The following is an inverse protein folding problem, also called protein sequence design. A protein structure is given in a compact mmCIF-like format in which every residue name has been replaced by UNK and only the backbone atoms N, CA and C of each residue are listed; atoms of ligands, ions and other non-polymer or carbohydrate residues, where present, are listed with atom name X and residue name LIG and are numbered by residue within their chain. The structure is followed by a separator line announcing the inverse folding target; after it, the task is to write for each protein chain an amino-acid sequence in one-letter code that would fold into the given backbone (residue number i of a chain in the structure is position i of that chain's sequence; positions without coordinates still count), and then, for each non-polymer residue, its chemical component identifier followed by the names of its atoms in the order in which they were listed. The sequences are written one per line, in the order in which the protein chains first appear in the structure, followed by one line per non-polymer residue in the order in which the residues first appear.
data_IF_547051534538
#
_entry.id   IF_547051534538
#
_cell.length_a   1.000
_cell.length_b   1.000
_cell.length_c   1.000
_cell.angle_alpha   90.00
_cell.angle_beta   90.00
_cell.angle_gamma   90.00
#
_symmetry.space_group_name_H-M   'P 1'
#
loop_
_entity.id
_entity.type
_entity.pdbx_description
1 polymer ?
#
# COMPACT_ATOMS: atom_id res chain seq x y z
N UNK A 1 13.20 -21.00 -0.73
CA UNK A 1 11.52 -20.44 0.04
C UNK A 1 10.43 -21.10 -0.86
N UNK A 2 9.63 -21.92 -0.02
CA UNK A 2 8.37 -22.70 -0.81
C UNK A 2 7.06 -21.40 -0.59
N UNK A 3 6.43 -20.83 -1.64
CA UNK A 3 5.38 -20.17 -1.38
C UNK A 3 4.51 -21.22 -1.48
N UNK A 4 3.43 -20.46 -0.67
CA UNK A 4 2.36 -21.63 -0.34
C UNK A 4 0.70 -20.50 -0.59
N UNK A 5 -0.07 -20.89 -1.39
CA UNK A 5 -1.36 -20.54 -1.11
C UNK A 5 -2.58 -20.96 -0.43
N UNK A 6 -2.27 -22.23 0.38
CA UNK A 6 -3.01 -23.13 1.01
C UNK A 6 -3.20 -22.54 2.53
N UNK A 7 -2.62 -21.70 2.93
CA UNK A 7 -2.67 -21.46 4.40
C UNK A 7 -3.95 -21.37 5.12
N UNK A 8 -4.58 -22.42 6.50
CA UNK A 8 -5.82 -22.55 7.04
C UNK A 8 -5.29 -21.00 8.23
N UNK A 9 -6.48 -20.98 8.19
CA UNK A 9 -7.05 -19.99 9.07
C UNK A 9 -6.08 -20.55 10.50
N UNK A 10 -6.09 -21.47 11.02
CA UNK A 10 -5.22 -22.00 12.48
C UNK A 10 -3.57 -21.97 12.36
N UNK A 11 -3.67 -22.27 10.86
CA UNK A 11 -1.97 -21.65 10.88
C UNK A 11 -1.55 -20.46 10.95
N UNK A 12 -2.23 -19.70 10.38
CA UNK A 12 -1.76 -18.28 10.45
C UNK A 12 -2.28 -17.70 11.95
N UNK A 13 -3.08 -17.99 12.23
CA UNK A 13 -3.53 -17.41 13.86
C UNK A 13 -2.52 -18.34 14.94
N UNK A 14 -2.00 -19.57 14.57
CA UNK A 14 -0.92 -20.26 15.33
C UNK A 14 0.41 -19.02 15.26
N UNK A 15 0.70 -18.42 14.14
CA UNK A 15 1.98 -17.93 13.77
C UNK A 15 1.76 -16.23 13.88
N UNK A 16 0.78 -15.77 14.30
CA UNK A 16 -0.03 -14.59 14.63
C UNK A 16 0.19 -14.42 15.96
N UNK A 17 -0.01 -15.47 16.55
CA UNK A 17 0.10 -15.42 18.23
C UNK A 17 1.04 -16.16 18.97
N UNK A 18 2.29 -16.35 17.97
CA UNK A 18 3.68 -16.46 18.59
C UNK A 18 4.18 -15.39 20.02
N UNK A 19 4.95 -15.31 20.71
CA UNK A 19 5.92 -14.55 21.54
C UNK A 19 6.89 -13.70 20.25
N UNK A 20 6.02 -12.24 21.00
CA UNK A 20 6.68 -11.11 19.58
C UNK A 20 7.68 -11.44 18.88
N UNK A 21 8.76 -11.58 20.39
CA UNK A 21 10.03 -11.66 19.90
C UNK A 21 10.49 -13.12 19.00
N UNK A 22 9.79 -14.24 18.83
CA UNK A 22 10.09 -14.93 18.21
C UNK A 22 9.67 -15.28 17.30
N UNK A 23 8.17 -14.30 16.82
CA UNK A 23 7.95 -13.98 15.10
C UNK A 23 8.53 -13.15 14.81
N UNK A 24 9.28 -12.14 15.50
CA UNK A 24 9.76 -10.97 14.57
C UNK A 24 11.19 -11.85 14.11
N UNK A 25 11.75 -13.07 14.90
CA UNK A 25 13.06 -13.30 14.49
C UNK A 25 13.05 -14.40 13.49
N UNK A 26 12.03 -15.21 13.78
CA UNK A 26 11.29 -16.26 12.13
C UNK A 26 10.93 -15.26 11.08
N UNK A 27 10.53 -14.04 10.84
CA UNK A 27 10.18 -12.81 9.92
C UNK A 27 11.61 -12.87 9.36
N UNK A 28 12.45 -12.28 10.00
CA UNK A 28 13.87 -12.05 10.04
C UNK A 28 14.06 -12.83 9.28
N UNK A 29 14.25 -13.88 10.02
CA UNK A 29 15.36 -15.22 9.01
C UNK A 29 14.62 -15.42 7.38
N UNK A 30 13.65 -15.61 7.39
CA UNK A 30 12.24 -15.13 6.19
C UNK A 30 13.28 -14.47 5.03
N UNK A 31 13.05 -13.23 5.41
CA UNK A 31 13.20 -12.08 5.06
C UNK A 31 14.80 -12.17 4.39
N UNK A 32 15.74 -12.61 5.50
CA UNK A 32 16.94 -12.69 5.11
C UNK A 32 17.44 -13.42 3.99
N UNK A 33 16.77 -14.24 4.10
CA UNK A 33 16.98 -15.36 2.52
C UNK A 33 16.82 -14.91 1.06
N UNK A 34 16.13 -13.10 1.29
CA UNK A 34 16.14 -12.85 0.07
C UNK A 34 17.72 -12.24 -0.03
N UNK A 35 18.26 -12.25 -1.32
CA UNK A 35 19.37 -11.68 -1.51
C UNK A 35 19.54 -10.03 -1.34
N UNK A 36 18.51 -9.03 -1.69
CA UNK A 36 18.49 -8.03 -1.50
C UNK A 36 17.73 -7.26 -0.51
N UNK A 37 18.08 -8.18 1.19
CA UNK A 37 16.98 -8.23 2.32
C UNK A 37 17.36 -6.36 2.81
N UNK A 38 18.44 -5.50 2.63
CA UNK A 38 18.38 -4.65 3.00
C UNK A 38 17.97 -3.49 1.92
N UNK A 39 17.82 -3.83 0.68
CA UNK A 39 17.04 -3.03 -0.31
C UNK A 39 15.49 -2.82 0.27
N UNK A 40 15.17 -1.06 0.64
CA UNK A 40 14.22 -0.73 0.32
C UNK A 40 13.56 -0.27 -0.60
N UNK A 41 12.34 -0.74 -1.18
CA UNK A 41 11.46 0.28 -1.94
C UNK A 41 11.22 1.64 -1.64
N UNK A 42 11.42 2.82 -2.32
CA UNK A 42 11.19 4.07 -1.70
C UNK A 42 10.03 4.66 -3.11
N UNK A 43 8.59 4.76 -2.09
CA UNK A 43 7.54 5.25 -3.09
C UNK A 43 7.08 6.83 -2.79
N UNK A 44 7.18 7.38 -3.52
CA UNK A 44 6.45 8.34 -3.43
C UNK A 44 4.86 8.97 -3.46
N UNK A 45 3.83 9.33 -3.12
CA UNK A 45 2.45 9.29 -3.21
C UNK A 45 1.88 10.45 -3.28
N UNK A 46 1.38 10.88 -4.44
CA UNK A 46 0.44 12.34 -5.24
C UNK A 46 -0.92 12.02 -5.06
N UNK A 47 -1.81 12.74 -4.81
CA UNK A 47 -3.40 13.28 -4.51
C UNK A 47 -3.19 13.90 -6.18
N UNK A 48 -3.80 13.21 -7.40
CA UNK A 48 -3.68 13.60 -8.11
C UNK A 48 -5.52 14.19 -8.83
N UNK A 49 -6.43 14.00 -7.89
CA UNK A 49 -7.91 14.87 -7.48
C UNK A 49 -7.63 14.21 -5.69
N UNK A 50 -8.08 15.52 -5.68
CA UNK A 50 -8.72 15.51 -3.71
C UNK A 50 -9.69 15.90 -3.37
N UNK A 51 -10.57 14.95 -2.27
CA UNK A 51 -11.72 15.21 -1.71
C UNK A 51 -12.77 14.96 -2.78
N UNK A 52 -14.18 15.06 -2.20
CA UNK A 52 -15.48 14.54 -2.75
C UNK A 52 -15.68 13.07 -3.39
N UNK A 53 -15.37 12.04 -2.85
CA UNK A 53 -15.21 10.69 -3.32
C UNK A 53 -16.68 10.19 -2.87
N UNK A 54 -17.56 9.69 -3.71
CA UNK A 54 -18.71 9.23 -3.35
C UNK A 54 -18.39 7.64 -2.89
N UNK A 55 -17.31 7.46 -2.14
CA UNK A 55 -17.55 6.31 -0.96
C UNK A 55 -17.31 6.76 0.61
N UNK A 56 -17.92 5.36 1.46
CA UNK A 56 -18.39 6.19 2.88
C UNK A 56 -17.12 5.37 3.49
N UNK A 57 -15.82 5.59 2.96
CA UNK A 57 -14.59 4.64 4.14
C UNK A 57 -14.67 5.74 5.39
N UNK A 58 -14.87 4.90 6.52
CA UNK A 58 -15.21 5.43 8.20
C UNK A 58 -13.94 6.18 8.07
N UNK A 59 -12.65 6.03 7.73
CA UNK A 59 -11.56 6.62 8.10
C UNK A 59 -10.88 7.50 7.10
N UNK A 60 -11.79 7.81 5.99
CA UNK A 60 -11.04 8.69 4.80
C UNK A 60 -11.67 9.86 4.73
N UNK A 61 -10.86 11.18 4.87
CA UNK A 61 -11.13 12.04 5.15
C UNK A 61 -11.54 12.86 3.19
N UNK A 62 -11.48 12.29 2.38
CA UNK A 62 -11.59 12.71 1.01
C UNK A 62 -13.30 12.06 0.91
N UNK A 63 -14.07 11.45 1.52
CA UNK A 63 -15.50 10.80 1.44
C UNK A 63 -16.32 12.55 1.50
N UNK A 64 -16.99 12.52 0.62
CA UNK A 64 -17.99 13.58 0.19
C UNK A 64 -18.38 13.72 1.60
N UNK A 65 -19.23 12.66 2.15
CA UNK A 65 -20.40 12.75 3.52
C UNK A 65 -19.86 13.33 4.66
N UNK A 66 -18.63 13.53 4.48
CA UNK A 66 -17.74 13.68 6.05
C UNK A 66 -17.59 15.06 6.00
N UNK A 67 -17.49 15.91 6.70
CA UNK A 67 -17.23 17.13 7.28
C UNK A 67 -15.58 17.42 7.29
N UNK A 68 -14.91 17.24 6.76
CA UNK A 68 -13.52 17.27 7.20
C UNK A 68 -12.53 18.96 6.46
N UNK A 69 -11.73 18.71 6.85
CA UNK A 69 -10.80 20.40 6.29
C UNK A 69 -9.98 19.70 5.03
N UNK A 70 -10.44 18.69 3.86
CA UNK A 70 -10.15 18.68 3.39
C UNK A 70 -10.53 19.57 2.06
N UNK A 71 -9.70 20.16 1.49
CA UNK A 71 -10.49 21.02 0.42
C UNK A 71 -10.49 20.20 -0.98
N UNK A 72 -11.75 20.79 -1.87
CA UNK A 72 -11.77 19.39 -2.43
C UNK A 72 -10.99 20.10 -4.09
N UNK A 73 -10.62 19.35 -4.54
CA UNK A 73 -9.21 19.71 -5.92
C UNK A 73 -9.66 19.04 -7.06
N UNK A 74 -10.03 19.54 -8.06
CA UNK A 74 -9.74 18.90 -9.42
C UNK A 74 -9.03 18.01 -9.69
N UNK A 75 -8.75 17.17 -10.77
CA UNK A 75 -7.62 16.73 -11.72
C UNK A 75 -6.38 17.27 -11.63
N UNK A 76 -5.78 16.88 -11.49
CA UNK A 76 -4.14 17.39 -11.86
C UNK A 76 -4.41 17.77 -13.36
N UNK A 77 -3.19 18.87 -13.97
CA UNK A 77 -2.93 18.84 -14.92
C UNK A 77 -1.49 17.93 -15.38
N UNK A 78 -1.14 17.29 -16.08
CA UNK A 78 -0.10 16.54 -16.58
C UNK A 78 1.20 16.87 -16.02
N UNK A 79 1.67 18.29 -16.54
CA UNK A 79 2.69 19.05 -16.28
C UNK A 79 2.87 19.21 -14.29
N UNK A 80 2.07 19.43 -14.07
CA UNK A 80 2.30 19.20 -12.38
C UNK A 80 2.71 18.28 -11.99
N UNK A 81 1.70 17.46 -12.79
CA UNK A 81 2.41 15.76 -11.94
C UNK A 81 3.60 15.05 -13.04
N UNK A 82 4.02 15.66 -13.47
CA UNK A 82 5.75 15.78 -14.12
C UNK A 82 6.59 16.05 -13.16
N UNK A 83 6.00 17.92 -12.58
CA UNK A 83 6.66 18.16 -11.61
C UNK A 83 7.07 17.74 -10.69
N UNK A 84 5.90 16.35 -10.31
CA UNK A 84 5.70 16.29 -8.49
C UNK A 84 6.89 14.84 -8.76
N UNK A 85 7.01 14.45 -10.21
CA UNK A 85 7.51 13.42 -10.35
C UNK A 85 8.95 13.40 -10.37
N UNK A 86 9.37 14.56 -11.00
CA UNK A 86 10.55 14.94 -11.00
C UNK A 86 11.45 14.94 -9.65
N UNK A 87 10.57 15.97 -9.14
CA UNK A 87 11.18 16.11 -7.47
C UNK A 87 11.28 14.76 -6.73
N UNK A 88 9.94 14.03 -6.99
CA UNK A 88 10.11 12.38 -6.04
C UNK A 88 11.48 11.55 -6.44
N UNK A 89 11.60 11.29 -7.82
CA UNK A 89 12.78 11.19 -8.26
C UNK A 89 14.23 11.86 -7.93
N UNK A 90 14.39 12.81 -7.91
CA UNK A 90 15.39 13.50 -7.31
C UNK A 90 15.52 13.05 -6.24
N UNK A 91 14.85 12.95 -5.30
CA UNK A 91 14.74 12.51 -4.01
C UNK A 91 15.06 11.21 -3.91
N UNK A 92 15.34 10.17 -4.58
CA UNK A 92 15.91 8.67 -4.87
C UNK A 92 14.36 8.22 -4.45
N UNK A 93 12.88 8.37 -5.18
CA UNK A 93 12.14 7.90 -5.05
C UNK A 93 12.19 7.05 -6.77
N UNK A 94 11.80 4.94 -6.03
CA UNK A 94 11.74 4.60 -7.59
C UNK A 94 10.44 4.43 -8.08
N UNK A 95 9.27 4.91 -7.18
CA UNK A 95 7.97 4.88 -7.99
C UNK A 95 7.21 5.51 -7.16
N UNK A 96 6.54 6.25 -8.39
CA UNK A 96 5.46 7.03 -8.02
C UNK A 96 3.70 6.57 -7.89
N UNK A 97 3.07 6.62 -6.69
CA UNK A 97 1.83 6.27 -6.91
C UNK A 97 0.79 7.72 -7.00
N UNK A 98 0.19 7.35 -8.12
CA UNK A 98 -0.92 8.34 -8.43
C UNK A 98 -1.94 8.14 -7.25
N UNK A 99 -3.01 8.50 -6.72
CA UNK A 99 -4.45 8.59 -6.25
C UNK A 99 -5.22 9.21 -6.50
N UNK A 100 -6.43 8.49 -6.94
CA UNK A 100 -7.77 9.84 -7.52
C UNK A 100 -8.55 9.32 -6.27
N UNK A 101 -9.40 10.82 -5.60
CA UNK A 101 -10.77 10.41 -5.06
C UNK A 101 -11.68 10.05 -5.20
N UNK A 102 -12.09 9.08 -6.18
CA UNK A 102 -12.74 8.16 -7.13
C UNK A 102 -13.18 6.99 -6.54
N UNK A 103 -14.51 6.55 -6.70
CA UNK A 103 -15.18 5.26 -6.58
C UNK A 103 -15.04 4.42 -7.18
N UNK A 104 -15.28 4.58 -8.36
CA UNK A 104 -14.30 4.05 -9.95
C UNK A 104 -14.30 4.59 -10.77
N UNK A 105 -13.45 3.87 -11.92
CA UNK A 105 -12.65 4.99 -13.18
C UNK A 105 -13.91 4.80 -14.23
N UNK A 106 -14.49 5.52 -14.49
CA UNK A 106 -15.10 5.70 -15.81
C UNK A 106 -14.02 6.62 -17.07
N UNK A 107 -14.83 5.65 -18.29
CA UNK A 107 -13.90 5.76 -19.81
C UNK A 107 -14.63 7.40 -20.09
N UNK A 108 -14.03 8.63 -19.94
CA UNK A 108 -13.92 9.69 -19.96
C UNK A 108 -12.45 10.82 -20.04
N UNK A 109 -12.67 11.35 -20.52
CA UNK A 109 -11.51 12.70 -20.67
C UNK A 109 -10.76 12.66 -19.87
N UNK A 110 -11.05 12.90 -18.51
CA UNK A 110 -9.98 12.08 -16.90
C UNK A 110 -9.36 11.14 -16.95
N UNK A 111 -10.39 10.20 -17.15
CA UNK A 111 -9.28 9.00 -17.60
C UNK A 111 -8.13 8.94 -19.02
N UNK A 112 -8.48 9.73 -19.45
CA UNK A 112 -7.89 10.11 -20.56
C UNK A 112 -6.64 10.93 -20.16
N UNK A 113 -6.59 11.28 -19.77
CA UNK A 113 -6.04 12.25 -19.11
C UNK A 113 -4.86 11.67 -17.63
N UNK A 114 -5.46 10.68 -16.92
CA UNK A 114 -4.62 9.98 -16.07
C UNK A 114 -3.57 8.83 -17.04
N UNK A 115 -4.29 8.73 -18.09
CA UNK A 115 -3.15 7.40 -18.97
C UNK A 115 -1.95 8.60 -19.47
N UNK A 116 -2.39 9.93 -19.99
CA UNK A 116 -1.48 10.60 -20.22
C UNK A 116 -0.44 10.99 -18.82
N UNK A 117 -0.64 11.06 -18.08
CA UNK A 117 0.23 11.18 -16.47
C UNK A 117 1.24 10.08 -16.39
N UNK A 118 0.43 8.87 -16.47
CA UNK A 118 0.77 7.29 -16.53
C UNK A 118 2.05 7.23 -17.38
N UNK A 119 1.82 7.66 -18.57
CA UNK A 119 3.30 7.90 -19.89
C UNK A 119 4.24 8.32 -19.30
N UNK A 120 3.93 9.42 -19.16
CA UNK A 120 4.88 11.03 -19.22
C UNK A 120 5.29 9.85 -17.35
N UNK A 121 5.34 9.36 -16.66
CA UNK A 121 6.10 9.60 -15.50
C UNK A 121 7.10 8.28 -16.11
N UNK A 122 6.15 7.18 -16.44
CA UNK A 122 6.99 5.91 -16.90
C UNK A 122 7.77 6.56 -17.54
N UNK A 123 8.10 7.13 -18.56
CA UNK A 123 9.44 7.87 -19.46
C UNK A 123 10.38 8.34 -18.99
N UNK A 124 9.91 8.77 -17.81
CA UNK A 124 10.90 9.34 -17.23
C UNK A 124 11.83 8.41 -15.92
N UNK A 125 11.33 7.24 -16.56
CA UNK A 125 11.69 5.97 -15.82
C UNK A 125 11.62 5.59 -14.56
N UNK A 126 10.71 5.72 -14.15
CA UNK A 126 9.83 5.55 -12.36
C UNK A 126 8.92 4.33 -12.92
N UNK A 127 8.85 3.91 -11.85
CA UNK A 127 7.53 2.91 -11.90
C UNK A 127 6.27 3.29 -11.33
N UNK A 128 5.35 3.33 -12.31
CA UNK A 128 3.97 3.79 -11.59
C UNK A 128 3.07 2.93 -10.74
N UNK A 129 2.51 3.62 -10.16
CA UNK A 129 1.35 2.92 -9.13
C UNK A 129 0.01 3.79 -9.56
N UNK A 130 -1.24 3.14 -9.68
CA UNK A 130 -2.21 4.13 -9.82
C UNK A 130 -2.99 3.47 -8.62
N UNK A 131 -3.97 4.11 -8.02
CA UNK A 131 -4.86 3.95 -6.95
C UNK A 131 -6.26 4.98 -7.50
N UNK A 132 -7.29 4.12 -8.19
CA UNK A 132 -8.16 4.95 -9.20
C UNK A 132 -9.39 4.90 -8.77
N UNK A 133 -9.54 3.66 -7.64
CA UNK A 133 -11.10 3.45 -6.91
C UNK A 133 -11.33 1.56 -7.89
N UNK A 134 -12.58 1.13 -8.12
CA UNK A 134 -12.95 0.01 -8.80
C UNK A 134 -12.47 0.03 -10.27
N UNK A 135 -12.15 -0.81 -10.91
CA UNK A 135 -12.29 -0.78 -12.69
C UNK A 135 -12.15 -1.54 -13.42
N UNK A 136 -12.54 -2.05 -14.62
CA UNK A 136 -12.91 -2.78 -15.45
C UNK A 136 -11.75 -3.95 -15.97
N UNK A 137 -11.68 -5.03 -16.54
CA UNK A 137 -10.73 -5.40 -16.92
C UNK A 137 -10.03 -4.52 -18.45
N UNK A 138 -10.63 -4.15 -19.11
CA UNK A 138 -10.43 -3.15 -20.05
C UNK A 138 -9.75 -1.84 -19.43
N UNK A 139 -10.31 -1.11 -18.90
CA UNK A 139 -9.35 -0.20 -17.88
C UNK A 139 -8.29 -0.66 -17.58
N UNK A 140 -7.76 -1.71 -17.23
CA UNK A 140 -6.44 -2.13 -16.78
C UNK A 140 -5.46 -2.32 -17.60
N UNK A 141 -6.58 -2.64 -18.69
CA UNK A 141 -5.45 -3.32 -20.22
C UNK A 141 -5.05 -1.94 -20.66
N UNK A 142 -5.93 -0.65 -20.44
CA UNK A 142 -5.60 0.75 -21.19
C UNK A 142 -4.25 1.03 -20.00
N UNK A 143 -4.92 1.11 -18.73
CA UNK A 143 -3.33 1.72 -17.48
C UNK A 143 -1.90 1.10 -18.15
N UNK A 144 -2.28 -0.45 -18.28
CA UNK A 144 -0.86 -1.23 -18.83
C UNK A 144 -0.39 -0.87 -20.11
N UNK A 145 -0.91 -0.62 -21.00
CA UNK A 145 -0.85 0.13 -22.30
C UNK A 145 0.02 1.10 -21.76
N UNK A 146 -0.86 2.49 -20.87
CA UNK A 146 -0.21 3.47 -20.58
C UNK A 146 1.46 3.52 -19.77
N UNK A 147 2.08 2.36 -19.80
CA UNK A 147 3.28 1.89 -19.20
C UNK A 147 3.02 2.18 -17.13
N UNK A 148 1.57 1.96 -16.78
CA UNK A 148 1.38 1.27 -15.58
C UNK A 148 1.74 -0.04 -15.03
N UNK A 149 2.37 0.40 -13.81
CA UNK A 149 3.76 -0.71 -13.51
C UNK A 149 2.60 -1.92 -12.26
N UNK A 150 2.19 -1.34 -11.21
CA UNK A 150 1.23 -1.35 -10.53
C UNK A 150 -0.18 -0.97 -10.04
N UNK A 151 -1.42 -1.85 -9.41
CA UNK A 151 -2.25 -0.95 -9.23
C UNK A 151 -3.06 -1.42 -7.45
N UNK A 152 -2.73 -0.13 -6.83
CA UNK A 152 -3.07 -0.37 -5.46
C UNK A 152 -4.87 -0.47 -5.25
N UNK A 153 -5.58 -1.32 -4.80
CA UNK A 153 -6.55 -1.82 -4.33
C UNK A 153 -6.67 -2.43 -3.27
N UNK A 154 -6.50 -2.16 -1.76
CA UNK A 154 -6.73 -2.38 -0.41
C UNK A 154 -8.11 -3.12 -0.24
N UNK A 155 -7.73 -4.27 0.45
CA UNK A 155 -8.96 -4.76 1.17
C UNK A 155 -9.59 -4.12 2.48
N UNK A 156 -8.59 -3.59 3.12
CA UNK A 156 -8.83 -2.48 4.21
C UNK A 156 -8.72 -3.40 5.09
N UNK A 157 -9.85 -4.43 5.25
CA UNK A 157 -10.06 -5.26 6.55
C UNK A 157 -10.77 -7.15 6.11
N UNK A 158 -10.64 -7.83 7.14
CA UNK A 158 -11.74 -8.63 6.88
C UNK A 158 -12.74 -8.85 6.21
N UNK A 159 -13.23 -9.74 5.39
CA UNK A 159 -14.68 -9.42 4.87
C UNK A 159 -15.66 -9.81 6.09
N UNK A 160 -15.35 -9.85 7.02
CA UNK A 160 -16.97 -9.89 7.99
C UNK A 160 -16.71 -8.53 8.64
N UNK A 161 -15.65 -7.57 9.19
CA UNK A 161 -15.65 -6.71 9.41
C UNK A 161 -16.00 -5.38 8.73
N UNK A 162 -15.73 -5.17 7.15
CA UNK A 162 -15.52 -5.01 6.23
C UNK A 162 -17.06 -4.01 6.04
N UNK A 163 -17.78 -4.66 6.40
CA UNK A 163 -19.60 -3.67 6.22
C UNK A 163 -19.44 -2.96 7.15
N UNK A 164 -18.67 -2.84 8.75
CA UNK A 164 -18.86 -1.94 9.72
C UNK A 164 -18.03 -0.58 8.86
N UNK A 165 -17.31 -0.69 8.05
CA UNK A 165 -15.84 0.49 7.84
C UNK A 165 -16.73 0.88 6.49
N UNK A 166 -16.71 0.27 5.36
CA UNK A 166 -17.45 0.60 4.56
C UNK A 166 -18.71 0.23 3.97
N UNK A 167 -19.77 0.98 3.46
CA UNK A 167 -21.09 0.51 2.77
C UNK A 167 -21.55 0.48 1.67
N UNK A 168 -21.10 1.39 1.09
CA UNK A 168 -21.22 2.06 -0.36
C UNK A 168 -20.73 0.81 -1.26
N UNK A 169 -19.84 -0.02 -1.19
CA UNK A 169 -19.10 -1.21 -2.01
C UNK A 169 -19.18 -2.50 -0.97
N UNK A 170 -19.06 -3.65 -1.86
CA UNK A 170 -19.10 -5.05 -0.77
C UNK A 170 -17.39 -5.28 -1.06
N UNK A 171 -17.25 -6.22 0.14
CA UNK A 171 -15.53 -6.76 -0.33
C UNK A 171 -14.99 -7.07 -1.75
N UNK A 172 -16.66 -8.08 -2.12
CA UNK A 172 -16.22 -8.90 -3.42
C UNK A 172 -15.79 -7.76 -4.18
N UNK A 173 -16.87 -6.53 -4.59
CA UNK A 173 -15.98 -5.65 -5.56
C UNK A 173 -14.81 -4.89 -5.42
N UNK A 174 -14.19 -5.35 -3.92
CA UNK A 174 -12.43 -5.30 -4.26
C UNK A 174 -12.29 -6.41 -4.75
N UNK A 175 -12.42 -7.65 -4.40
CA UNK A 175 -11.95 -8.84 -4.88
C UNK A 175 -11.82 -9.19 -6.40
N UNK A 176 -13.20 -8.66 -7.19
CA UNK A 176 -13.24 -8.26 -8.56
C UNK A 176 -12.54 -7.57 -8.81
N UNK A 177 -11.96 -6.22 -8.40
CA UNK A 177 -11.27 -5.09 -9.19
C UNK A 177 -9.38 -5.84 -9.16
N UNK A 178 -9.26 -6.79 -7.94
CA UNK A 178 -7.62 -7.15 -7.90
C UNK A 178 -7.72 -8.34 -9.09
N UNK A 179 -8.70 -9.15 -9.23
CA UNK A 179 -8.77 -9.96 -10.43
C UNK A 179 -8.90 -9.34 -11.81
N UNK A 180 -9.23 -8.04 -12.45
CA UNK A 180 -9.58 -7.36 -13.42
C UNK A 180 -7.94 -7.00 -13.01
N UNK A 181 -7.20 -6.72 -12.30
CA UNK A 181 -5.68 -5.85 -12.29
C UNK A 181 -4.60 -7.31 -12.81
N UNK A 182 -5.11 -8.29 -11.87
CA UNK A 182 -4.13 -9.49 -11.81
C UNK A 182 -4.43 -9.75 -13.57
N UNK A 183 -5.52 -10.11 -13.92
CA UNK A 183 -5.97 -10.50 -15.54
C UNK A 183 -5.17 -9.90 -16.70
N UNK A 184 -4.77 -8.29 -16.41
CA UNK A 184 -4.57 -7.50 -16.84
C UNK A 184 -2.94 -7.27 -17.03
N UNK A 185 -2.31 -8.61 -16.23
CA UNK A 185 -1.23 -8.38 -16.29
C UNK A 185 -0.16 -7.12 -15.02
N UNK A 186 -1.14 -6.26 -14.74
CA UNK A 186 -0.48 -5.26 -13.73
C UNK A 186 0.17 -6.37 -12.44
N UNK A 187 1.22 -5.59 -11.34
CA UNK A 187 1.40 -5.53 -10.22
C UNK A 187 0.26 -5.24 -9.43
N UNK A 188 -0.02 -6.58 -8.46
CA UNK A 188 -0.97 -6.07 -7.35
C UNK A 188 -0.53 -5.57 -6.27
N UNK A 189 -0.61 -4.25 -5.87
CA UNK A 189 -0.57 -3.76 -4.34
C UNK A 189 -1.85 -4.19 -3.47
N UNK A 190 -1.97 -4.70 -2.19
CA UNK A 190 -3.43 -5.17 -1.80
C UNK A 190 -2.58 -5.15 -0.69
N UNK A 191 -3.23 -4.57 0.42
CA UNK A 191 -3.24 -4.98 2.02
C UNK A 191 -4.39 -4.25 2.84
N UNK A 192 -3.95 -3.59 3.91
CA UNK A 192 -4.99 -3.43 5.06
C UNK A 192 -4.88 -2.16 5.69
N UNK A 193 -5.61 -1.91 6.59
CA UNK A 193 -5.28 -0.49 7.76
C UNK A 193 -5.87 -1.56 9.24
N UNK A 194 -4.62 -1.32 9.92
CA UNK A 194 -4.95 -1.87 11.43
C UNK A 194 -5.67 -0.46 12.39
N UNK A 195 -6.29 -0.85 13.31
CA UNK A 195 -7.01 0.69 14.34
C UNK A 195 -8.39 0.70 13.79
N UNK A 196 -9.00 0.53 12.85
CA UNK A 196 -10.22 0.77 12.26
C UNK A 196 -11.37 0.02 13.24
N UNK A 197 -11.04 -0.77 14.50
CA UNK A 197 -11.98 -1.19 15.54
C UNK A 197 -11.92 -2.61 15.32
N UNK A 198 -11.62 -3.13 14.23
CA UNK A 198 -11.37 -4.39 14.16
C UNK A 198 -10.75 -5.47 15.40
N UNK A 199 -10.82 -6.85 14.90
CA UNK A 199 -10.16 -7.68 16.09
C UNK A 199 -8.86 -8.25 15.60
N UNK A 200 -8.16 -9.15 16.58
CA UNK A 200 -6.98 -9.83 16.23
C UNK A 200 -7.02 -10.51 14.86
N UNK A 201 -8.71 -11.48 15.42
CA UNK A 201 -9.37 -12.47 14.78
C UNK A 201 -9.35 -11.78 13.03
N UNK A 202 -10.02 -10.86 13.14
CA UNK A 202 -10.50 -9.77 11.89
C UNK A 202 -8.95 -9.56 11.08
N UNK A 203 -7.94 -9.39 11.17
CA UNK A 203 -6.47 -9.18 11.18
C UNK A 203 -5.74 -10.37 10.73
N UNK A 204 -6.44 -11.54 11.07
CA UNK A 204 -5.64 -13.08 10.59
C UNK A 204 -6.25 -13.47 9.75
N UNK A 205 -7.94 -13.14 9.31
CA UNK A 205 -8.80 -13.20 8.62
C UNK A 205 -8.55 -12.11 6.76
N UNK A 206 -7.72 -10.88 7.12
CA UNK A 206 -7.15 -10.09 6.08
C UNK A 206 -6.10 -10.47 5.92
N UNK A 207 -5.05 -11.12 6.53
CA UNK A 207 -3.93 -12.05 6.07
C UNK A 207 -4.06 -13.15 5.49
N UNK A 208 -5.15 -14.22 5.88
CA UNK A 208 -5.49 -14.96 5.06
C UNK A 208 -6.14 -15.23 3.68
N UNK A 209 -7.01 -14.36 3.44
CA UNK A 209 -7.61 -13.18 2.45
C UNK A 209 -6.25 -12.84 1.39
N UNK A 210 -5.29 -12.50 2.01
CA UNK A 210 -4.07 -12.26 0.91
C UNK A 210 -3.34 -13.21 0.78
N UNK A 211 -3.29 -14.29 1.68
CA UNK A 211 -2.07 -14.79 1.21
C UNK A 211 -2.90 -16.78 0.62
N UNK A 212 -3.84 -16.47 0.22
CA UNK A 212 -4.75 -17.68 -0.29
C UNK A 212 -4.92 -17.08 -1.20
N UNK A 213 -5.18 -15.73 -1.82
CA UNK A 213 -5.19 -15.62 -3.62
C UNK A 213 -4.30 -16.38 -4.00
N UNK A 214 -4.92 -16.55 -5.66
CA UNK A 214 -3.62 -17.69 -6.61
C UNK A 214 -2.72 -17.43 -6.94
N UNK A 215 -1.89 -15.97 -6.86
CA UNK A 215 -0.96 -15.43 -6.96
C UNK A 215 -0.89 -14.69 -5.53
N UNK A 216 0.25 -14.61 -4.51
CA UNK A 216 0.11 -13.34 -3.74
C UNK A 216 0.57 -11.80 -4.14
N UNK A 217 -0.36 -10.81 -3.82
CA UNK A 217 -0.26 -9.58 -3.82
C UNK A 217 1.31 -9.40 -4.01
N UNK A 218 2.09 -8.79 -4.96
CA UNK A 218 3.40 -8.15 -5.38
C UNK A 218 3.69 -7.44 -4.00
N UNK A 219 2.56 -6.59 -3.37
CA UNK A 219 3.43 -5.48 -2.63
C UNK A 219 1.72 -5.75 -1.37
N UNK A 220 2.23 -5.83 0.01
CA UNK A 220 1.31 -6.02 0.58
C UNK A 220 1.38 -4.57 1.92
N UNK A 221 0.98 -3.53 1.43
CA UNK A 221 0.89 -2.30 2.40
C UNK A 221 0.34 -2.81 3.71
N UNK A 222 0.98 -2.44 4.92
CA UNK A 222 0.28 -2.55 6.10
C UNK A 222 0.31 -1.41 6.74
N UNK A 223 -1.30 -0.66 6.90
CA UNK A 223 -0.96 0.84 7.42
C UNK A 223 -1.98 1.01 9.04
N UNK A 224 -1.25 1.86 9.71
CA UNK A 224 -1.95 2.33 10.82
C UNK A 224 -3.05 3.22 10.48
N UNK A 225 -3.94 3.09 11.57
CA UNK A 225 -4.81 4.10 11.32
C UNK A 225 -4.47 5.28 11.70
N UNK A 226 -4.71 6.86 10.95
CA UNK A 226 -4.44 8.12 11.36
C UNK A 226 -5.76 8.42 11.38
N UNK A 227 -6.01 8.46 12.74
CA UNK A 227 -7.64 9.24 13.14
C UNK A 227 -7.67 10.86 12.57
N UNK A 228 -8.21 11.05 11.72
CA UNK A 228 -8.74 12.51 11.38
C UNK A 228 -10.29 12.71 12.24
N UNK A 229 -9.82 14.11 12.20
CA UNK A 229 -11.36 14.75 12.69
C UNK A 229 -11.98 14.82 11.40
N UNK A 230 -13.73 14.89 11.67
CA UNK A 230 -14.74 14.67 11.16
C UNK A 230 -14.81 13.37 10.39
N UNK A 231 -14.31 12.57 10.50
CA UNK A 231 -14.32 11.05 9.81
C UNK A 231 -14.97 10.41 11.25
N UNK A 232 -15.70 9.14 11.04
CA UNK A 232 -16.44 8.11 12.20
C UNK A 232 -15.43 7.53 12.91
N UNK A 233 -13.89 7.68 12.47
CA UNK A 233 -13.09 7.08 13.01
C UNK A 233 -12.04 7.75 14.05
N UNK A 234 -12.73 9.21 13.86
CA UNK A 234 -11.74 10.35 14.60
C UNK A 234 -11.19 10.06 16.04
N UNK A 235 -11.92 9.14 16.76
CA UNK A 235 -11.64 8.97 18.34
C UNK A 235 -11.07 7.65 18.21
N UNK A 236 -10.94 7.06 17.81
CA UNK A 236 -9.75 5.69 17.64
C UNK A 236 -8.56 5.74 18.36
N UNK A 237 -8.07 4.93 19.05
CA UNK A 237 -6.82 4.81 19.71
C UNK A 237 -5.79 4.34 18.93
N UNK A 238 -5.05 5.01 18.80
CA UNK A 238 -3.30 5.06 18.01
C UNK A 238 -3.29 3.26 18.13
N UNK A 239 -2.83 3.09 17.24
CA UNK A 239 -2.04 1.53 16.45
C UNK A 239 -0.65 1.35 17.21
N UNK A 240 -0.53 0.66 18.77
CA UNK A 240 0.46 0.24 19.26
C UNK A 240 1.82 -0.31 18.28
N UNK A 241 3.05 -0.09 18.62
CA UNK A 241 3.82 -1.06 17.91
C UNK A 241 4.09 -1.96 17.46
N UNK A 242 3.69 -3.17 18.77
CA UNK A 242 3.50 -4.33 18.65
C UNK A 242 2.62 -5.26 17.55
N UNK A 243 0.98 -4.69 17.62
CA UNK A 243 0.39 -4.41 16.71
C UNK A 243 0.75 -4.66 15.11
N UNK A 244 1.46 -3.66 14.85
CA UNK A 244 2.40 -3.63 13.65
C UNK A 244 3.49 -4.47 13.46
N UNK A 245 4.22 -4.57 13.91
CA UNK A 245 5.10 -5.99 14.17
C UNK A 245 4.20 -7.17 13.83
N UNK A 246 3.36 -7.62 14.74
CA UNK A 246 2.92 -9.01 14.73
C UNK A 246 2.38 -8.96 12.97
N UNK A 247 2.06 -7.44 12.40
CA UNK A 247 1.23 -7.74 11.24
C UNK A 247 1.83 -8.17 10.41
N UNK A 248 3.35 -7.15 10.56
CA UNK A 248 4.48 -7.05 9.37
C UNK A 248 4.99 -8.50 9.52
N UNK A 249 5.09 -8.81 10.48
CA UNK A 249 6.04 -9.71 10.62
C UNK A 249 5.01 -11.64 10.35
N UNK A 250 4.36 -11.29 10.47
CA UNK A 250 3.05 -12.49 10.06
C UNK A 250 2.86 -12.20 8.79
N UNK A 251 2.32 -11.11 7.60
CA UNK A 251 2.76 -11.15 6.38
C UNK A 251 3.95 -11.67 5.98
N UNK A 252 5.11 -11.18 6.57
CA UNK A 252 6.45 -11.96 5.71
C UNK A 252 6.37 -13.23 5.90
N UNK A 253 6.28 -13.83 6.90
CA UNK A 253 5.88 -15.55 6.85
C UNK A 253 4.95 -16.56 5.51
N UNK A 254 3.79 -15.49 5.94
CA UNK A 254 2.96 -15.96 4.85
C UNK A 254 2.91 -15.99 3.30
N UNK A 255 3.72 -14.77 3.14
CA UNK A 255 3.58 -13.61 1.67
C UNK A 255 5.61 -13.64 1.30
N UNK A 256 6.37 -15.04 1.71
CA UNK A 256 7.65 -14.82 1.24
C UNK A 256 8.65 -13.32 0.45
N UNK A 257 7.48 -13.62 -0.57
CA UNK A 257 7.94 -12.42 -1.93
C UNK A 257 7.32 -11.57 -1.75
N UNK A 258 6.44 -11.30 -1.28
CA UNK A 258 5.68 -9.91 -1.29
C UNK A 258 6.65 -8.87 -0.65
N UNK A 259 6.42 -7.83 -1.35
CA UNK A 259 7.24 -6.39 -0.71
C UNK A 259 6.20 -5.90 0.50
N UNK A 260 6.75 -5.99 1.90
CA UNK A 260 5.92 -5.61 2.50
C UNK A 260 6.28 -4.10 3.10
N UNK A 261 5.04 -3.18 2.88
CA UNK A 261 5.16 -1.98 2.93
C UNK A 261 4.59 -1.81 4.61
N UNK A 262 5.63 -0.76 5.31
CA UNK A 262 5.60 -0.25 6.26
C UNK A 262 4.91 1.42 5.43
N UNK A 263 3.62 1.73 6.11
CA UNK A 263 2.70 2.42 5.46
C UNK A 263 2.24 3.74 6.12
N UNK A 264 1.06 4.05 6.30
CA UNK A 264 0.64 4.86 7.12
C UNK A 264 0.64 5.13 8.55
N UNK A 265 1.00 6.00 9.23
CA UNK A 265 0.91 6.15 10.86
C UNK A 265 2.86 6.02 11.29
N UNK A 266 3.27 6.52 10.10
CA UNK A 266 5.40 6.06 10.41
C UNK A 266 5.74 7.54 11.24
N UNK A 267 4.91 8.49 11.11
CA UNK A 267 4.91 9.68 11.94
C UNK A 267 4.97 9.79 13.34
N UNK A 268 4.08 8.60 14.18
CA UNK A 268 4.43 8.21 15.22
C UNK A 268 5.05 6.96 15.68
N UNK A 269 5.54 6.89 14.77
CA UNK A 269 6.97 5.88 15.13
C UNK A 269 8.42 6.42 15.47
N UNK A 270 9.04 5.82 16.26
CA UNK A 270 10.35 6.44 16.52
C UNK A 270 11.28 5.36 15.60
N UNK A 271 12.39 5.96 15.42
CA UNK A 271 13.13 5.06 14.43
C UNK A 271 13.97 3.69 14.99
N UNK A 272 13.58 3.87 16.20
CA UNK A 272 13.53 2.62 16.93
C UNK A 272 12.82 1.49 16.21
N UNK A 273 11.47 1.84 16.92
CA UNK A 273 10.43 1.40 16.64
C UNK A 273 10.45 1.45 14.74
N UNK A 274 10.74 1.85 13.76
CA UNK A 274 10.65 1.74 11.96
C UNK A 274 12.05 0.64 12.07
N UNK A 275 12.71 0.59 12.88
CA UNK A 275 14.07 -0.54 12.55
C UNK A 275 13.69 -1.79 13.06
N UNK A 276 12.87 -1.96 13.90
CA UNK A 276 12.04 -3.15 14.58
C UNK A 276 10.98 -3.61 12.96
N UNK A 277 10.37 -2.41 12.76
CA UNK A 277 9.26 -2.87 11.66
C UNK A 277 10.08 -3.42 10.18
N UNK A 278 11.24 -3.50 10.01
CA UNK A 278 12.69 -3.78 8.88
C UNK A 278 12.79 -4.72 8.96
N UNK A 279 13.37 -4.77 10.72
CA UNK A 279 13.62 -6.56 10.98
C UNK A 279 12.65 -7.56 10.87
N UNK A 280 11.27 -7.30 11.12
CA UNK A 280 10.21 -7.80 11.18
C UNK A 280 10.38 -8.12 9.49
N UNK A 281 10.43 -7.50 8.75
CA UNK A 281 10.55 -7.63 7.12
C UNK A 281 9.86 -6.83 6.29
N UNK A 282 9.77 -5.60 6.95
CA UNK A 282 9.10 -4.32 5.72
C UNK A 282 10.80 -4.17 5.35
N UNK A 283 9.76 -3.85 3.70
CA UNK A 283 11.31 -3.56 2.93
C UNK A 283 10.39 -2.63 1.73
N UNK A 284 9.69 -1.84 2.27
CA UNK A 284 9.34 -0.44 1.48
C UNK A 284 8.06 0.64 2.15
N UNK A 285 8.75 1.62 1.88
CA UNK A 285 7.57 2.62 2.60
C UNK A 285 7.13 3.65 1.60
N UNK A 286 6.53 4.68 2.03
CA UNK A 286 6.08 5.99 1.53
C UNK A 286 6.92 7.14 1.89
N UNK A 287 7.71 7.61 1.23
CA UNK A 287 8.54 9.00 1.33
C UNK A 287 8.29 10.44 0.83
N UNK A 288 8.30 11.30 1.53
CA UNK A 288 7.71 12.96 1.29
C UNK A 288 6.76 12.73 1.95
N UNK A 289 6.57 14.45 2.80
CA UNK A 289 6.02 15.15 3.38
C UNK A 289 4.46 14.74 3.70
N UNK A 290 3.99 13.92 2.75
CA UNK A 290 2.54 13.93 3.08
C UNK A 290 2.37 12.60 2.05
N UNK A 291 1.44 12.36 2.74
CA UNK A 291 0.49 11.12 1.75
C UNK A 291 -0.35 11.25 1.49
N UNK A 292 -1.50 10.61 0.77
CA UNK A 292 -2.68 11.51 -0.13
C UNK A 292 -3.46 12.63 0.96
N UNK A 293 -3.40 12.66 2.46
CA UNK A 293 -3.79 13.60 2.59
C UNK A 293 -3.72 14.21 4.32
N UNK A 294 -2.48 12.55 4.82
CA UNK A 294 -1.98 12.85 6.37
C UNK A 294 -0.62 12.91 6.14
N UNK A 295 -0.06 13.54 7.34
CA UNK A 295 1.71 13.68 7.36
C UNK A 295 2.15 12.74 6.73
N UNK A 296 3.59 12.69 6.56
CA UNK A 296 4.31 11.40 6.79
C UNK A 296 5.50 12.24 6.96
N UNK A 297 6.96 11.51 7.21
CA UNK A 297 8.41 12.17 6.93
C UNK A 297 8.61 12.24 5.87
N UNK A 298 9.44 12.95 6.13
CA UNK A 298 10.20 13.83 4.39
C UNK A 298 11.22 12.75 4.24
N UNK A 299 11.68 12.97 2.68
CA UNK A 299 12.93 12.28 2.64
C UNK A 299 14.13 12.09 2.98
N UNK A 300 14.38 13.55 3.30
CA UNK A 300 16.15 13.42 4.17
C UNK A 300 15.85 12.81 5.44
N UNK A 301 14.91 12.93 6.28
CA UNK A 301 14.71 11.67 7.51
C UNK A 301 14.75 11.10 7.28
N UNK A 302 14.13 10.15 5.91
CA UNK A 302 14.19 8.60 5.40
C UNK A 302 15.17 8.33 5.35
N UNK A 303 16.35 9.15 4.56
CA UNK A 303 17.36 8.69 3.65
C UNK A 303 18.58 8.78 5.30
N UNK A 304 18.57 9.57 5.92
CA UNK A 304 18.73 10.07 7.57
C UNK A 304 19.03 8.43 7.97
N UNK A 305 17.68 8.27 8.11
CA UNK A 305 17.82 6.18 8.67
C UNK A 305 17.62 5.70 8.53
N UNK A 306 17.88 5.18 6.70
CA UNK A 306 18.24 4.33 5.97
C UNK A 306 20.21 4.47 6.38
N UNK A 307 20.52 5.80 6.16
CA UNK A 307 22.47 5.74 6.20
C UNK A 307 22.49 4.66 7.78
N UNK A 308 21.56 5.05 8.83
CA UNK A 308 21.94 4.90 10.30
C UNK A 308 21.98 3.16 10.25
N UNK A 309 20.82 3.04 9.47
CA UNK A 309 20.51 1.78 9.63
C UNK A 309 21.22 0.50 8.77
N UNK A 310 22.09 0.90 8.11
CA UNK A 310 22.14 0.17 6.80
C UNK A 310 21.36 -0.17 5.54
N UNK A 311 21.03 0.85 5.35
CA UNK A 311 19.15 0.03 4.78
C UNK A 311 19.75 1.33 2.84
N UNK A 312 19.75 0.65 1.79
CA UNK A 312 19.75 1.39 1.11
C UNK A 312 18.43 1.68 -0.28
N UNK A 313 17.97 2.17 -0.69
CA UNK A 313 16.70 2.44 -1.36
C UNK A 313 17.16 1.39 -2.93
N UNK A 314 16.17 1.15 -3.29
CA UNK A 314 15.63 -0.34 -4.50
C UNK A 314 15.83 0.97 -5.92
N UNK A 315 16.55 0.41 -6.86
CA UNK A 315 16.29 0.95 -8.42
C UNK A 315 14.92 0.49 -8.59
N UNK A 316 14.41 1.33 -9.68
CA UNK A 316 12.70 0.98 -10.58
C UNK A 316 12.96 -0.45 -10.97
N UNK A 317 11.99 -1.15 -11.46
CA UNK A 317 12.04 -2.72 -12.07
C UNK A 317 12.16 -2.17 -13.15
N UNK A 318 13.04 -2.48 -13.86
CA UNK A 318 13.07 -2.25 -15.84
C UNK A 318 12.25 -2.75 -16.19
N UNK A 319 11.84 -4.20 -15.47
CA UNK A 319 10.94 -4.88 -16.71
C UNK A 319 10.32 -6.06 -15.79
N UNK A 320 9.09 -6.51 -15.71
CA UNK A 320 8.53 -7.81 -15.04
C UNK A 320 9.58 -9.28 -14.48
N UNK A 321 10.28 -9.10 -16.09
CA UNK A 321 11.15 -10.23 -15.43
C UNK A 321 12.32 -10.37 -14.07
N UNK A 322 12.62 -8.99 -13.65
CA UNK A 322 13.34 -8.67 -12.63
C UNK A 322 13.12 -9.51 -11.46
N UNK A 323 11.73 -9.64 -11.17
CA UNK A 323 11.19 -10.33 -10.74
C UNK A 323 11.89 -11.74 -9.90
N UNK A 324 12.06 -12.92 -10.81
CA UNK A 324 12.63 -14.11 -10.82
C UNK A 324 13.70 -13.97 -10.05
N UNK A 325 14.70 -12.73 -10.31
CA UNK A 325 15.74 -12.44 -9.33
C UNK A 325 15.78 -11.99 -7.93
N UNK A 326 14.68 -11.66 -7.55
CA UNK A 326 14.12 -11.99 -6.01
C UNK A 326 13.64 -13.03 -5.82
N UNK A 327 13.55 -14.14 -6.64
CA UNK A 327 12.90 -15.77 -6.22
C UNK A 327 13.75 -16.28 -5.57
#
# INVERSE_FOLDING_TARGET
MVIRNNWTLAEIENIYNRPLLDLIFAAATVHRQNKAYSEVQVSSLISIKTGGCKEDCAYCPQAARYHTDIEVQPLMSVEKVKTQAAIAKANGASRLCMGAAWREVRDNRDFDRVLEMVSEVNDMGMEVCCTLGMLTYEQAERLKAAGCFAYNHNIDTSSENYGNIITTRTFDDRLDTLKNVKKAKLSVCCGGIIGLGETDDDRIKMLHTLSTMDEHPDSVPINALVPVAGTPLANNAKVQIDEMLRMIATARLIMPKSVVRLSAGRNDMTIAEQALCFMAGANSIFAGEKLLTTPNPDFDTDMEMFKMLGLTPRKPFKEAVVMEEYA
#
